data_IF_631626242664
#
_entry.id   IF_631626242664
#
_cell.length_a   1.000
_cell.length_b   1.000
_cell.length_c   1.000
_cell.angle_alpha   90.00
_cell.angle_beta   90.00
_cell.angle_gamma   90.00
#
_symmetry.space_group_name_H-M   'P 1'
#
loop_
_entity.id
_entity.type
_entity.pdbx_description
1 polymer ?
#
# COMPACT_ATOMS: atom_id res chain seq x y z
N UNK A 1 -12.07 3.76 -31.38
CA UNK A 1 -11.16 4.87 -31.01
C UNK A 1 -11.93 5.55 -29.90
N UNK A 2 -12.88 6.61 -30.18
CA UNK A 2 -13.63 7.36 -28.99
C UNK A 2 -13.95 6.24 -27.48
N UNK A 3 -14.65 5.28 -28.07
CA UNK A 3 -14.53 4.12 -26.93
C UNK A 3 -13.60 3.44 -26.50
N UNK A 4 -12.32 3.35 -27.18
CA UNK A 4 -10.99 2.61 -26.29
C UNK A 4 -10.35 3.65 -25.62
N UNK A 5 -10.30 5.04 -26.13
CA UNK A 5 -9.93 6.12 -25.27
C UNK A 5 -11.12 6.06 -23.94
N UNK A 6 -12.30 5.96 -24.30
CA UNK A 6 -13.34 6.46 -22.52
C UNK A 6 -13.01 4.82 -22.21
N UNK A 7 -12.85 3.71 -22.31
CA UNK A 7 -12.32 2.46 -21.93
C UNK A 7 -11.08 2.88 -20.62
N UNK A 8 -9.53 3.42 -21.68
CA UNK A 8 -8.57 3.51 -20.95
C UNK A 8 -9.04 5.02 -19.70
N UNK A 9 -9.61 5.77 -20.06
CA UNK A 9 -10.18 6.47 -19.10
C UNK A 9 -10.94 6.08 -17.83
N UNK A 10 -11.73 5.40 -17.74
CA UNK A 10 -12.45 4.48 -16.85
C UNK A 10 -11.66 3.87 -16.38
N UNK A 11 -10.50 2.83 -16.60
CA UNK A 11 -9.62 2.28 -16.22
C UNK A 11 -8.70 3.23 -15.16
N UNK A 12 -7.84 4.25 -15.81
CA UNK A 12 -7.49 4.89 -15.01
C UNK A 12 -8.49 5.93 -13.90
N UNK A 13 -9.36 6.27 -14.15
CA UNK A 13 -9.98 6.67 -12.91
C UNK A 13 -10.54 5.27 -11.86
N UNK A 14 -11.13 4.55 -12.20
CA UNK A 14 -10.82 3.38 -11.15
C UNK A 14 -9.37 3.22 -10.13
N UNK A 15 -8.47 3.28 -11.26
CA UNK A 15 -7.05 3.18 -9.99
C UNK A 15 -7.15 4.33 -9.24
N UNK A 16 -7.24 5.26 -9.66
CA UNK A 16 -7.54 6.50 -8.57
C UNK A 16 -9.07 6.77 -7.31
N UNK A 17 -9.55 5.67 -7.36
CA UNK A 17 -10.73 5.54 -6.53
C UNK A 17 -12.28 6.27 -7.41
N UNK A 18 -12.23 6.46 -8.46
CA UNK A 18 -13.34 7.58 -9.22
C UNK A 18 -14.17 5.98 -9.59
N UNK A 19 -15.25 6.09 -9.39
CA UNK A 19 -16.55 5.81 -9.80
C UNK A 19 -16.97 5.62 -11.16
N UNK A 20 -16.78 4.85 -12.46
CA UNK A 20 -17.49 5.56 -13.39
C UNK A 20 -18.95 5.90 -13.49
N UNK A 21 -19.79 5.65 -12.27
CA UNK A 21 -21.47 5.77 -12.26
C UNK A 21 -22.04 5.96 -10.86
N UNK A 22 -22.46 6.26 -10.77
CA UNK A 22 -23.27 6.15 -9.27
C UNK A 22 -24.94 6.43 -9.03
N UNK A 23 -25.58 6.03 -7.88
CA UNK A 23 -27.39 6.11 -7.52
C UNK A 23 -27.78 7.33 -7.67
N UNK A 24 -28.36 8.43 -7.68
CA UNK A 24 -28.61 9.81 -7.12
C UNK A 24 -29.46 9.78 -6.37
N UNK A 25 -29.96 10.50 -5.69
CA UNK A 25 -30.97 11.11 -4.17
C UNK A 25 -32.30 10.26 -4.45
N UNK A 26 -32.77 9.96 -6.25
CA UNK A 26 -33.38 9.53 -6.71
C UNK A 26 -34.05 7.94 -7.44
N UNK A 27 -32.51 7.35 -6.62
CA UNK A 27 -32.59 6.06 -6.94
C UNK A 27 -32.06 5.42 -8.52
N UNK A 28 -31.90 7.19 -9.09
CA UNK A 28 -31.24 6.18 -10.60
C UNK A 28 -29.91 6.22 -11.21
N UNK A 29 -29.72 5.26 -11.88
CA UNK A 29 -28.55 5.34 -12.49
C UNK A 29 -27.72 6.33 -12.82
N UNK A 30 -26.59 7.12 -12.63
CA UNK A 30 -25.88 7.84 -13.18
C UNK A 30 -24.60 7.57 -14.08
N UNK A 31 -24.29 7.58 -15.44
CA UNK A 31 -22.87 7.29 -15.47
C UNK A 31 -22.23 8.43 -15.78
N UNK A 32 -20.88 8.70 -15.44
CA UNK A 32 -20.16 10.01 -15.64
C UNK A 32 -19.89 10.28 -16.94
N UNK A 33 -20.20 11.58 -17.73
CA UNK A 33 -19.18 11.87 -18.85
C UNK A 33 -17.88 11.79 -18.75
N UNK A 34 -17.01 11.18 -19.96
CA UNK A 34 -15.62 11.43 -20.15
C UNK A 34 -15.10 12.76 -19.61
N UNK A 35 -15.67 14.04 -20.29
CA UNK A 35 -15.25 15.25 -19.91
C UNK A 35 -15.15 15.34 -17.99
N UNK A 36 -15.91 14.89 -17.30
CA UNK A 36 -16.02 14.77 -16.14
C UNK A 36 -14.86 14.27 -15.19
N UNK A 37 -14.83 13.08 -15.76
CA UNK A 37 -13.98 11.79 -15.69
C UNK A 37 -12.11 12.71 -15.71
N UNK A 38 -11.71 13.51 -17.00
CA UNK A 38 -11.00 14.02 -16.85
C UNK A 38 -10.83 15.41 -15.98
N UNK A 39 -11.49 16.39 -15.67
CA UNK A 39 -11.61 16.77 -14.84
C UNK A 39 -11.42 16.74 -13.85
N UNK A 40 -11.74 15.82 -13.26
CA UNK A 40 -11.84 15.26 -11.42
C UNK A 40 -10.41 14.55 -11.74
N UNK A 41 -9.69 13.68 -12.24
CA UNK A 41 -8.74 12.95 -12.55
C UNK A 41 -7.10 14.31 -12.68
N UNK A 42 -7.49 15.35 -13.62
CA UNK A 42 -6.83 16.82 -13.56
C UNK A 42 -6.52 17.03 -12.07
N UNK A 43 -8.05 17.31 -11.47
CA UNK A 43 -8.07 18.37 -9.80
C UNK A 43 -7.25 17.20 -9.14
N UNK A 44 -6.98 15.72 -9.43
CA UNK A 44 -5.89 15.41 -8.47
C UNK A 44 -4.54 15.11 -9.11
N UNK A 45 -4.50 15.80 -9.93
CA UNK A 45 -3.40 15.80 -10.68
C UNK A 45 -2.82 15.29 -11.39
N UNK A 46 -3.34 14.30 -12.15
CA UNK A 46 -3.66 13.48 -12.84
C UNK A 46 -3.09 13.67 -14.38
N UNK A 47 -2.49 13.46 -15.12
CA UNK A 47 -1.93 13.86 -16.29
C UNK A 47 -2.60 13.39 -17.06
N UNK A 48 -3.93 13.44 -17.75
CA UNK A 48 -5.13 12.69 -18.68
C UNK A 48 -4.85 12.54 -20.04
N UNK A 49 -3.36 13.52 -20.23
CA UNK A 49 -2.59 13.29 -21.91
C UNK A 49 -2.32 12.41 -22.32
N UNK A 50 -2.20 11.81 -21.24
CA UNK A 50 -1.11 10.11 -21.72
C UNK A 50 -1.82 8.74 -20.54
N UNK A 51 -3.16 8.61 -20.37
CA UNK A 51 -3.65 7.86 -19.47
C UNK A 51 -3.06 6.42 -19.29
N UNK A 52 -2.10 6.11 -20.17
CA UNK A 52 -1.11 4.87 -19.62
C UNK A 52 -0.17 5.14 -18.66
N UNK A 53 0.37 5.84 -19.18
CA UNK A 53 1.74 6.69 -18.63
C UNK A 53 1.17 6.68 -17.18
N UNK A 54 0.05 7.69 -16.89
CA UNK A 54 -0.93 7.78 -15.72
C UNK A 54 -0.98 6.32 -14.99
N UNK A 55 -1.39 5.50 -15.25
CA UNK A 55 -1.52 4.52 -14.79
C UNK A 55 -0.29 3.56 -14.26
N UNK A 56 0.59 3.34 -14.84
CA UNK A 56 2.08 3.26 -15.34
C UNK A 56 2.56 4.19 -13.60
N UNK A 57 2.32 5.27 -13.59
CA UNK A 57 3.14 5.88 -12.63
C UNK A 57 2.16 5.42 -11.33
N UNK A 58 1.19 5.60 -11.36
CA UNK A 58 -0.11 4.79 -10.46
C UNK A 58 0.42 3.91 -9.87
N UNK A 59 0.85 2.76 -10.73
CA UNK A 59 1.34 1.43 -10.49
C UNK A 59 2.81 1.46 -9.88
N UNK A 60 3.79 1.97 -10.36
CA UNK A 60 5.11 2.54 -10.21
C UNK A 60 5.40 3.12 -8.28
N UNK A 61 4.24 3.77 -7.89
CA UNK A 61 4.28 4.64 -7.01
C UNK A 61 4.41 3.35 -5.71
N UNK A 62 3.16 2.81 -5.83
CA UNK A 62 3.05 1.84 -5.38
C UNK A 62 4.33 0.56 -4.91
N UNK A 63 4.52 0.12 -5.97
CA UNK A 63 5.58 -0.90 -5.50
C UNK A 63 7.02 -0.41 -5.46
N UNK A 64 7.19 1.25 -6.06
CA UNK A 64 8.64 1.84 -5.55
C UNK A 64 9.13 1.86 -4.10
N UNK A 65 7.78 1.53 -3.16
CA UNK A 65 7.80 2.12 -1.95
C UNK A 65 8.69 0.73 -1.14
N UNK A 66 9.34 1.22 0.20
CA UNK A 66 9.80 -0.57 0.76
C UNK A 66 8.51 -0.65 1.30
N UNK A 67 7.79 -0.04 1.99
CA UNK A 67 6.45 -0.31 2.58
C UNK A 67 5.55 0.59 2.41
N UNK A 68 4.14 0.16 2.81
CA UNK A 68 3.05 1.33 2.44
C UNK A 68 3.21 2.61 3.67
N UNK A 69 2.99 3.64 3.19
CA UNK A 69 3.96 5.22 3.89
C UNK A 69 2.78 5.09 5.34
N UNK A 70 1.46 4.35 5.19
CA UNK A 70 0.71 4.61 6.24
C UNK A 70 -0.13 3.03 6.08
N UNK A 71 -0.64 2.54 7.11
CA UNK A 71 -1.06 1.27 7.75
C UNK A 71 -2.22 1.56 8.77
N UNK A 72 -3.31 1.70 8.29
CA UNK A 72 -4.54 1.44 9.19
C UNK A 72 -5.52 0.11 9.65
N UNK A 73 -5.53 -0.39 10.91
CA UNK A 73 -5.52 -1.73 11.44
C UNK A 73 -7.01 -1.44 12.29
N UNK A 74 -8.34 -2.31 12.39
CA UNK A 74 -9.06 -2.37 13.43
C UNK A 74 -8.14 -3.70 14.67
N UNK A 75 -7.97 -3.40 15.87
CA UNK A 75 -7.86 -4.04 16.84
C UNK A 75 -8.04 -5.48 16.93
N UNK A 76 -9.46 -5.96 16.20
CA UNK A 76 -9.94 -7.17 16.17
C UNK A 76 -9.56 -8.06 14.93
N UNK A 77 -9.26 -7.22 14.50
CA UNK A 77 -8.89 -7.29 12.41
C UNK A 77 -6.94 -7.27 12.49
N UNK A 78 -6.62 -7.47 13.23
CA UNK A 78 -4.65 -7.19 12.88
C UNK A 78 -4.35 -7.80 11.55
N UNK A 79 -4.24 -7.59 10.41
CA UNK A 79 -2.90 -8.56 9.47
C UNK A 79 -2.13 -9.53 10.26
N UNK A 80 -2.23 -11.01 9.25
CA UNK A 80 -1.20 -12.06 9.69
C UNK A 80 0.24 -11.68 9.59
N UNK A 81 0.65 -10.59 8.78
CA UNK A 81 1.91 -10.60 8.22
C UNK A 81 1.82 -9.17 7.41
N UNK A 82 3.05 -8.32 7.92
CA UNK A 82 3.79 -7.19 7.47
C UNK A 82 4.55 -7.13 6.45
N UNK A 83 3.95 -6.73 5.05
CA UNK A 83 4.57 -6.63 3.64
C UNK A 83 5.58 -5.61 3.86
N UNK A 84 6.83 -6.34 2.52
CA UNK A 84 7.93 -5.10 2.09
C UNK A 84 8.32 -5.45 0.57
N UNK A 85 8.76 -4.58 0.03
CA UNK A 85 8.94 -4.66 -1.36
C UNK A 85 10.57 -4.76 -1.38
N UNK A 86 11.14 -5.10 -2.11
CA UNK A 86 12.66 -5.08 -2.86
C UNK A 86 12.70 -5.25 -4.81
N UNK A 87 13.15 -3.76 -5.41
CA UNK A 87 13.67 -3.75 -6.66
C UNK A 87 14.90 -5.40 -6.57
N UNK A 88 14.71 -6.12 -7.40
CA UNK A 88 15.61 -6.93 -7.70
C UNK A 88 16.48 -6.93 -9.20
N UNK A 89 17.60 -6.34 -9.38
CA UNK A 89 18.09 -6.03 -10.69
C UNK A 89 18.45 -7.26 -11.23
N UNK A 90 18.45 -8.69 -10.72
CA UNK A 90 18.85 -9.76 -11.20
C UNK A 90 17.76 -10.67 -11.67
N UNK A 91 17.77 -11.63 -12.51
CA UNK A 91 17.06 -12.39 -13.14
C UNK A 91 16.15 -13.26 -11.94
N UNK A 92 15.16 -13.19 -12.22
CA UNK A 92 13.95 -14.19 -11.20
C UNK A 92 14.34 -15.38 -10.32
N UNK A 93 14.64 -15.46 -8.86
CA UNK A 93 15.88 -15.64 -7.75
C UNK A 93 16.97 -15.65 -8.00
N UNK A 94 17.72 -14.38 -8.58
CA UNK A 94 19.17 -13.73 -8.06
C UNK A 94 19.29 -13.19 -6.93
N UNK A 95 18.53 -12.42 -6.14
CA UNK A 95 19.02 -11.72 -4.95
C UNK A 95 19.99 -12.87 -4.24
N UNK A 96 21.11 -12.75 -4.11
CA UNK A 96 21.47 -13.89 -3.14
C UNK A 96 20.77 -13.91 -1.86
N UNK A 97 19.74 -14.16 -1.65
CA UNK A 97 18.95 -14.69 -0.74
C UNK A 97 19.96 -14.63 0.83
N UNK A 98 20.49 -15.02 0.59
CA UNK A 98 21.94 -15.68 1.60
C UNK A 98 22.56 -14.36 2.84
N UNK A 99 22.01 -12.86 2.15
CA UNK A 99 22.44 -11.95 2.48
C UNK A 99 21.05 -10.83 2.98
N UNK A 100 19.86 -11.44 2.75
CA UNK A 100 18.95 -10.34 3.09
C UNK A 100 18.53 -10.60 4.62
N UNK A 101 18.80 -9.32 5.28
CA UNK A 101 18.57 -8.79 6.81
C UNK A 101 17.83 -7.73 6.72
N UNK A 102 16.16 -7.99 7.52
CA UNK A 102 15.42 -7.21 8.02
C UNK A 102 15.11 -7.02 9.12
N UNK A 103 15.53 -5.06 9.23
CA UNK A 103 14.83 -4.87 10.82
C UNK A 103 13.78 -3.93 10.86
N UNK A 104 13.39 -4.50 12.20
CA UNK A 104 12.09 -3.26 11.94
C UNK A 104 12.05 -2.97 13.74
N UNK A 105 12.31 -1.41 13.83
CA UNK A 105 12.32 -0.91 15.23
C UNK A 105 10.63 -0.56 15.49
N UNK A 106 10.06 -0.66 16.37
CA UNK A 106 8.34 -0.20 16.51
C UNK A 106 9.22 1.56 17.90
N UNK A 107 7.89 2.20 17.40
CA UNK A 107 8.17 3.05 18.45
C UNK A 107 6.54 3.46 18.84
N UNK A 108 6.11 4.11 19.72
CA UNK A 108 4.61 4.36 19.51
C UNK A 108 4.73 5.50 21.04
N UNK A 109 3.22 5.76 21.23
CA UNK A 109 3.14 6.58 22.49
C UNK A 109 3.60 6.30 23.77
N UNK A 110 2.91 5.07 23.90
CA UNK A 110 3.22 4.47 25.48
C UNK A 110 3.36 3.29 25.89
N UNK A 111 5.07 2.89 24.62
CA UNK A 111 5.73 1.92 24.79
C UNK A 111 6.85 2.02 24.75
N UNK A 112 7.75 1.44 25.13
CA UNK A 112 9.45 1.38 24.66
C UNK A 112 9.52 0.53 23.68
N UNK A 113 10.70 1.65 22.58
CA UNK A 113 11.39 0.77 21.59
C UNK A 113 11.13 -1.11 21.59
N UNK A 114 10.42 -1.39 20.79
CA UNK A 114 10.57 -2.43 20.28
C UNK A 114 11.23 -2.93 18.89
N UNK A 115 12.31 -3.99 19.30
CA UNK A 115 13.46 -4.07 18.01
C UNK A 115 13.26 -5.71 17.60
N UNK A 116 12.86 -5.82 16.13
CA UNK A 116 12.78 -7.37 15.96
C UNK A 116 14.24 -7.21 14.64
N UNK A 117 14.53 -8.42 14.93
CA UNK A 117 15.56 -9.18 13.86
C UNK A 117 14.78 -9.87 12.97
N UNK A 118 14.90 -10.34 11.15
CA UNK A 118 14.43 -11.30 10.81
C UNK A 118 15.68 -12.04 10.04
N UNK A 119 16.05 -12.99 9.82
CA UNK A 119 16.69 -13.86 8.75
C UNK A 119 15.85 -14.54 7.79
N UNK A 120 16.35 -14.47 6.64
CA UNK A 120 16.11 -14.82 5.43
C UNK A 120 14.72 -16.20 5.89
N UNK A 121 15.16 -17.08 6.57
CA UNK A 121 14.50 -18.56 7.14
C UNK A 121 12.56 -17.94 7.67
N UNK A 122 13.01 -16.93 7.99
CA UNK A 122 11.61 -15.86 9.48
C UNK A 122 11.01 -15.49 8.04
N UNK A 123 11.44 -14.88 6.83
CA UNK A 123 10.67 -14.15 5.79
C UNK A 123 10.07 -15.37 4.94
N UNK A 124 8.81 -14.76 4.38
CA UNK A 124 8.05 -15.65 3.68
C UNK A 124 7.78 -14.64 2.42
N UNK A 125 8.45 -14.93 1.22
CA UNK A 125 8.76 -14.69 -0.29
C UNK A 125 6.92 -14.70 -0.46
N UNK A 126 6.13 -13.62 -0.96
CA UNK A 126 4.61 -13.82 -1.27
C UNK A 126 4.33 -13.69 -3.25
N UNK A 127 5.26 -13.07 -3.54
CA UNK A 127 5.11 -12.71 -5.05
C UNK A 127 6.17 -12.23 -5.73
N UNK A 128 6.84 -11.74 -6.99
CA UNK A 128 7.39 -10.72 -7.85
C UNK A 128 6.45 -10.56 -8.60
N UNK A 129 6.38 -9.36 -9.05
CA UNK A 129 5.96 -7.72 -10.06
C UNK A 129 6.90 -7.29 -10.82
N UNK A 130 7.01 -7.74 -12.34
CA UNK A 130 7.61 -6.68 -13.01
C UNK A 130 6.99 -5.43 -13.53
N UNK A 131 7.78 -4.51 -13.42
CA UNK A 131 7.19 -2.87 -13.72
C UNK A 131 8.68 -2.40 -15.04
N UNK A 132 8.50 -2.37 -16.09
CA UNK A 132 9.53 -2.19 -17.30
C UNK A 132 10.75 -2.99 -16.95
N UNK A 133 11.69 -2.97 -16.63
CA UNK A 133 13.12 -3.63 -16.28
C UNK A 133 13.05 -4.24 -15.09
N UNK A 134 12.48 -3.48 -14.07
CA UNK A 134 12.64 -4.08 -13.01
C UNK A 134 11.79 -4.63 -12.14
N UNK A 135 12.43 -5.88 -11.69
CA UNK A 135 11.10 -6.79 -10.90
C UNK A 135 11.37 -6.89 -9.02
N UNK A 136 10.23 -6.35 -9.15
CA UNK A 136 10.19 -6.21 -7.58
C UNK A 136 9.64 -7.46 -6.78
N UNK A 137 10.19 -7.93 -5.80
CA UNK A 137 10.13 -8.65 -4.72
C UNK A 137 9.39 -8.62 -3.40
N UNK A 138 7.89 -9.04 -3.51
CA UNK A 138 6.93 -9.24 -1.74
C UNK A 138 7.48 -9.71 -0.92
N UNK A 139 7.88 -9.51 -0.30
CA UNK A 139 8.01 -10.23 1.34
C UNK A 139 7.78 -9.94 2.49
N UNK A 140 7.67 -10.49 3.29
CA UNK A 140 6.85 -10.48 4.57
C UNK A 140 6.91 -11.05 6.03
N UNK A 141 7.04 -10.82 7.04
CA UNK A 141 6.70 -11.28 8.11
C UNK A 141 6.30 -11.41 9.03
N UNK A 142 5.65 -12.08 10.20
CA UNK A 142 4.51 -12.06 10.90
C UNK A 142 4.14 -10.76 11.64
N UNK A 143 2.88 -9.92 11.28
CA UNK A 143 2.78 -8.78 11.76
C UNK A 143 2.78 -8.98 13.42
N UNK A 144 2.96 -7.76 14.18
CA UNK A 144 3.64 -7.21 15.67
C UNK A 144 1.57 -7.66 16.55
N UNK A 145 1.71 -8.78 16.27
CA UNK A 145 0.04 -8.56 17.25
C UNK A 145 -0.51 -8.55 18.58
N UNK A 146 0.89 -7.82 19.10
CA UNK A 146 1.07 -7.97 20.88
C UNK A 146 0.48 -6.15 21.03
N UNK A 147 0.75 -5.25 19.62
CA UNK A 147 0.22 -3.92 20.11
C UNK A 147 -1.09 -3.71 20.45
N UNK A 148 -1.58 -2.30 20.69
CA UNK A 148 -2.53 -2.15 21.67
C UNK A 148 -3.44 -0.97 20.87
N UNK A 149 -4.31 -0.66 20.46
CA UNK A 149 -5.13 0.72 19.81
C UNK A 149 -3.84 1.87 20.33
N UNK A 150 -3.35 2.75 18.88
CA UNK A 150 -3.14 3.42 19.22
C UNK A 150 -1.85 4.05 18.01
N UNK A 151 -1.21 4.90 17.84
CA UNK A 151 -0.14 5.07 16.80
C UNK A 151 1.38 4.47 16.99
N UNK A 152 1.94 4.29 16.63
CA UNK A 152 3.22 3.75 16.10
C UNK A 152 3.91 4.27 14.80
N UNK A 153 4.90 3.79 15.08
CA UNK A 153 5.72 4.20 13.76
C UNK A 153 6.88 2.91 13.40
N UNK A 154 6.83 2.30 12.61
CA UNK A 154 7.59 1.11 12.06
C UNK A 154 8.73 1.29 11.38
N UNK A 155 9.65 1.44 11.91
CA UNK A 155 10.70 2.01 11.13
C UNK A 155 11.80 0.57 10.70
N UNK A 156 11.48 0.26 9.37
CA UNK A 156 11.83 -0.93 8.55
C UNK A 156 12.96 -0.42 8.05
N UNK A 157 14.40 -1.13 8.28
CA UNK A 157 15.64 -1.19 7.68
C UNK A 157 15.60 -2.67 6.72
N UNK A 158 15.85 -2.25 5.70
CA UNK A 158 16.32 -3.78 4.57
C UNK A 158 17.84 -4.00 4.09
N UNK A 159 18.96 -4.59 3.99
CA UNK A 159 19.88 -4.56 3.87
C UNK A 159 20.22 -6.10 3.03
N UNK A 160 20.78 -5.89 1.78
CA UNK A 160 21.12 -6.83 1.06
C UNK A 160 22.27 -6.31 0.47
N UNK A 161 23.36 -7.43 -0.08
CA UNK A 161 24.37 -7.14 -0.81
C UNK A 161 25.28 -5.86 -0.44
N UNK A 162 25.25 -4.76 -1.35
CA UNK A 162 25.55 -3.59 -1.09
C UNK A 162 24.20 -2.69 -1.49
N UNK A 163 23.19 -3.25 -0.70
CA UNK A 163 21.71 -1.78 -1.17
C UNK A 163 21.81 -2.34 0.47
N UNK A 164 21.10 -0.33 0.92
CA UNK A 164 20.05 -0.45 2.26
C UNK A 164 19.40 0.11 2.32
N UNK A 165 17.87 0.06 2.22
CA UNK A 165 16.62 0.78 2.25
C UNK A 165 16.18 0.76 3.40
N UNK A 166 15.47 1.91 3.87
CA UNK A 166 14.79 2.27 5.23
C UNK A 166 13.48 3.30 5.12
N UNK A 167 12.46 2.96 6.07
CA UNK A 167 11.59 3.44 5.50
C UNK A 167 10.48 3.45 6.67
N UNK A 168 10.13 4.70 6.84
CA UNK A 168 8.82 4.92 8.14
C UNK A 168 7.62 4.56 7.49
N UNK A 169 6.54 3.16 8.13
CA UNK A 169 5.49 3.81 8.22
C UNK A 169 4.82 3.80 9.41
N UNK A 170 3.60 5.11 9.05
CA UNK A 170 2.91 5.27 10.25
C UNK A 170 2.28 4.32 9.96
N UNK A 171 1.60 3.20 11.60
CA UNK A 171 0.80 2.19 11.61
C UNK A 171 -0.53 2.83 12.91
N UNK A 172 -1.20 2.73 12.60
CA UNK A 172 -2.66 3.30 13.68
C UNK A 172 -3.15 1.74 13.81
N UNK A 173 -3.74 1.21 14.59
CA UNK A 173 -4.04 0.64 15.27
C UNK A 173 -5.50 1.31 16.02
N UNK A 174 -6.60 1.10 15.58
CA UNK A 174 -8.27 1.42 16.01
C UNK A 174 -8.87 0.72 16.45
N UNK A 175 -9.59 1.53 17.10
CA UNK A 175 -11.44 0.42 18.36
C UNK A 175 -11.87 -0.26 16.63
N UNK A 176 -12.58 -0.99 16.93
CA UNK A 176 -13.38 -1.61 16.32
C UNK A 176 -14.90 -0.80 15.90
N UNK A 177 -15.02 0.37 16.94
CA UNK A 177 -16.70 0.93 17.08
C UNK A 177 -15.89 2.46 17.70
N UNK A 178 -16.42 3.33 17.38
CA UNK A 178 -16.54 4.54 18.02
C UNK A 178 -17.07 4.47 19.32
N UNK A 179 -16.75 5.47 20.28
CA UNK A 179 -17.21 5.61 21.74
C UNK A 179 -18.75 6.36 21.78
N UNK A 180 -19.32 5.19 22.29
CA UNK A 180 -20.64 5.19 22.73
C UNK A 180 -21.15 5.82 23.94
N UNK A 181 -21.54 7.12 24.18
CA UNK A 181 -21.29 7.75 25.63
C UNK A 181 -22.47 6.66 26.80
N UNK A 182 -22.27 6.19 27.55
CA UNK A 182 -23.46 5.25 28.98
C UNK A 182 -24.43 5.65 27.89
N UNK A 183 -25.34 6.93 27.96
CA UNK A 183 -26.89 6.80 28.23
C UNK A 183 -27.29 6.57 26.44
N UNK A 184 -26.51 6.10 25.60
CA UNK A 184 -26.54 5.13 24.43
C UNK A 184 -26.22 4.31 24.32
N UNK A 185 -25.71 3.61 25.57
CA UNK A 185 -25.51 1.66 25.76
C UNK A 185 -26.81 1.48 26.27
N UNK A 186 -27.47 0.76 25.43
CA UNK A 186 -28.73 0.24 25.63
C UNK A 186 -28.86 -0.28 26.93
#
# INVERSE_FOLDING_TARGET
MAEEEKEKLEVLAAAYGIQPSYSDIWGNTKTIPPETLEQVLGAMGVDVSNPQEALQHAEHRSWNQLAPPVLVVSIDQLPADFFFHLPSNSSPGALSEKELQVRLEITGENISPINHSYHLEQLNFKKDHQIDDITYKCWSFPFPSTLSIGYYHFNLTVAYENHKHQQTTLVAICPQQAYLPPALQG
#
